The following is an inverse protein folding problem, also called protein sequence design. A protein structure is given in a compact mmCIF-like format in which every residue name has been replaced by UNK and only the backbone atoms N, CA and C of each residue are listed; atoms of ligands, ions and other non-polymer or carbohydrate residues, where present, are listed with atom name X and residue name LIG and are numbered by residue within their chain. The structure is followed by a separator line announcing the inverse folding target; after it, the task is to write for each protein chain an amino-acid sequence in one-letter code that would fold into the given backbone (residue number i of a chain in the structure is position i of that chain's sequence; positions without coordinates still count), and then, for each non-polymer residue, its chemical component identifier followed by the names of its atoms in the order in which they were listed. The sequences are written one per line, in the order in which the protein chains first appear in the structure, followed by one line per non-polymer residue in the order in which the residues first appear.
data_IF_438941770265
#
_entry.id   IF_438941770265
#
_cell.length_a   1.000
_cell.length_b   1.000
_cell.length_c   1.000
_cell.angle_alpha   90.00
_cell.angle_beta   90.00
_cell.angle_gamma   90.00
#
_symmetry.space_group_name_H-M   'P 1'
#
loop_
_entity.id
_entity.type
_entity.pdbx_description
1 polymer ?
#
# COMPACT_ATOMS: atom_id res chain seq x y z
N UNK A 1 -11.51 6.21 -14.46
CA UNK A 1 -12.32 5.33 -13.63
C UNK A 1 -14.08 5.37 -13.90
N UNK A 2 -14.48 5.85 -13.82
CA UNK A 2 -16.31 6.38 -13.82
C UNK A 2 -16.41 5.46 -15.22
N UNK A 3 -16.27 5.42 -16.22
CA UNK A 3 -16.32 4.63 -18.08
C UNK A 3 -15.72 3.52 -18.01
N UNK A 4 -14.99 3.31 -16.68
CA UNK A 4 -14.47 1.23 -17.10
C UNK A 4 -15.42 0.04 -16.30
N UNK A 5 -16.09 1.17 -15.36
CA UNK A 5 -17.28 -0.06 -14.69
C UNK A 5 -16.15 -0.63 -13.49
N UNK A 6 -14.96 -0.45 -13.22
CA UNK A 6 -13.92 -1.20 -12.37
C UNK A 6 -14.41 -0.23 -10.81
N UNK A 7 -14.15 -1.13 -10.01
CA UNK A 7 -14.43 -1.37 -8.50
C UNK A 7 -13.28 -0.55 -7.46
N UNK A 8 -11.94 -0.77 -8.23
CA UNK A 8 -11.10 -0.37 -7.21
C UNK A 8 -10.25 -0.11 -8.41
N UNK A 9 -8.86 0.64 -7.53
CA UNK A 9 -7.50 0.94 -8.71
C UNK A 9 -6.40 0.47 -7.81
N UNK A 10 -5.62 -0.73 -8.51
CA UNK A 10 -4.45 -0.83 -8.32
C UNK A 10 -3.19 0.09 -8.47
N UNK A 11 -2.27 0.18 -7.11
CA UNK A 11 -1.52 1.45 -7.43
C UNK A 11 -0.04 0.73 -7.79
N UNK A 12 0.92 1.10 -7.95
CA UNK A 12 2.11 0.79 -7.95
C UNK A 12 2.76 1.38 -7.18
N UNK A 13 4.41 0.88 -7.03
CA UNK A 13 5.30 1.45 -6.01
C UNK A 13 5.51 2.99 -5.75
N UNK A 14 5.40 3.46 -6.94
CA UNK A 14 5.85 4.73 -7.62
C UNK A 14 4.81 6.17 -7.04
N UNK A 15 3.54 5.77 -7.04
CA UNK A 15 2.55 6.15 -6.46
C UNK A 15 2.47 7.24 -5.72
N UNK A 16 2.52 8.71 -5.61
CA UNK A 16 1.85 9.36 -4.87
C UNK A 16 0.94 9.36 -4.15
N UNK A 17 0.49 9.33 -2.72
CA UNK A 17 -0.53 9.44 -2.14
C UNK A 17 -1.16 10.36 -2.23
N UNK A 18 -0.85 11.82 -2.27
CA UNK A 18 -1.68 12.75 -2.40
C UNK A 18 -2.02 13.28 -3.82
N UNK A 19 -0.99 12.84 -4.52
CA UNK A 19 -1.53 13.29 -5.90
C UNK A 19 -3.32 11.93 -6.29
N UNK A 20 -2.98 10.41 -5.69
CA UNK A 20 -4.05 9.74 -5.94
C UNK A 20 -5.32 10.52 -5.21
N UNK A 21 -5.02 10.94 -3.97
CA UNK A 21 -6.19 11.27 -3.31
C UNK A 21 -6.88 12.33 -4.34
N UNK A 22 -5.99 13.34 -4.68
CA UNK A 22 -6.98 14.47 -5.80
C UNK A 22 -7.05 13.84 -7.06
N UNK A 23 -6.73 13.02 -7.37
CA UNK A 23 -7.00 12.68 -8.77
C UNK A 23 -8.28 11.38 -8.81
N UNK A 24 -8.56 10.90 -7.86
CA UNK A 24 -9.76 10.14 -8.02
C UNK A 24 -11.07 10.04 -7.02
N UNK A 25 -11.79 10.16 -7.42
CA UNK A 25 -12.92 10.41 -6.74
C UNK A 25 -12.78 9.76 -5.64
N UNK A 26 -13.74 11.10 -4.52
CA UNK A 26 -14.24 10.57 -3.01
C UNK A 26 -14.63 9.17 -2.64
N UNK A 27 -13.86 8.68 -1.54
CA UNK A 27 -14.39 7.48 -1.37
C UNK A 27 -13.99 6.04 -2.68
N UNK A 28 -13.25 6.42 -3.22
CA UNK A 28 -13.00 5.04 -4.31
C UNK A 28 -12.00 4.40 -3.87
N UNK A 29 -12.32 3.42 -4.26
CA UNK A 29 -11.19 2.05 -3.28
C UNK A 29 -10.00 1.98 -3.98
N UNK A 30 -9.14 1.52 -3.28
CA UNK A 30 -7.44 1.48 -3.74
C UNK A 30 -7.06 0.39 -3.19
N UNK A 31 -6.11 -0.54 -3.86
CA UNK A 31 -4.82 -1.49 -3.67
C UNK A 31 -3.85 -0.74 -3.85
N UNK A 32 -2.98 -1.81 -2.89
CA UNK A 32 -1.30 -1.23 -2.62
C UNK A 32 -0.46 -0.10 -1.65
N UNK A 33 0.74 -0.13 -1.55
CA UNK A 33 0.97 0.18 -2.77
C UNK A 33 3.22 -0.30 -2.37
N UNK A 34 3.05 -0.97 -1.22
CA UNK A 34 4.24 -0.69 -0.53
C UNK A 34 5.27 -1.29 -1.25
N UNK A 35 6.21 -0.91 -1.51
CA UNK A 35 7.42 -0.81 -2.38
C UNK A 35 8.39 -2.72 -1.97
N UNK A 36 8.19 -3.66 -2.68
CA UNK A 36 9.13 -4.61 -2.52
C UNK A 36 10.12 -4.84 -1.93
N UNK A 37 11.16 -3.51 -2.20
CA UNK A 37 12.57 -3.53 -2.05
C UNK A 37 13.00 -3.04 -0.46
N UNK A 38 11.76 -2.06 -0.13
CA UNK A 38 11.70 -1.89 1.27
C UNK A 38 11.45 -3.24 2.16
N UNK A 39 10.67 -3.78 1.71
CA UNK A 39 9.98 -5.20 2.23
C UNK A 39 11.08 -6.08 2.92
N UNK A 40 11.80 -6.01 1.73
CA UNK A 40 13.35 -6.83 1.63
C UNK A 40 14.50 -6.65 2.60
N UNK A 41 14.34 -4.92 2.90
CA UNK A 41 15.21 -3.63 3.63
C UNK A 41 14.94 -3.95 4.88
N UNK A 42 13.54 -4.06 5.00
CA UNK A 42 13.11 -4.56 6.65
C UNK A 42 13.00 -2.86 7.66
N UNK A 43 13.40 -3.65 9.14
CA UNK A 43 13.52 -2.32 9.42
C UNK A 43 12.86 -1.22 10.09
N UNK A 44 13.45 -0.14 10.42
CA UNK A 44 12.25 1.39 10.58
C UNK A 44 11.27 1.56 9.45
N UNK A 45 12.58 1.71 8.72
CA UNK A 45 11.89 2.56 7.70
C UNK A 45 10.57 1.43 6.91
N UNK A 46 10.39 0.38 7.16
CA UNK A 46 9.58 -0.64 6.66
C UNK A 46 8.36 0.12 7.45
N UNK A 47 8.52 -0.43 8.95
CA UNK A 47 7.87 0.25 9.47
C UNK A 47 6.51 1.13 9.47
N UNK A 48 7.51 2.69 9.38
CA UNK A 48 7.11 3.75 9.44
C UNK A 48 6.54 3.98 7.96
N UNK A 49 6.90 3.39 7.08
CA UNK A 49 6.26 3.70 5.60
C UNK A 49 5.28 2.78 5.61
N UNK A 50 4.63 1.80 6.26
CA UNK A 50 3.66 0.85 6.73
C UNK A 50 2.46 1.50 6.77
N UNK A 51 3.12 2.25 8.16
CA UNK A 51 1.97 3.62 9.27
C UNK A 51 1.73 4.51 8.22
N UNK A 52 2.68 5.29 7.44
CA UNK A 52 2.48 6.12 6.21
C UNK A 52 1.29 6.02 5.59
N UNK A 53 1.26 4.84 4.46
CA UNK A 53 0.64 4.01 3.23
C UNK A 53 -0.82 4.18 4.08
N UNK A 54 -0.92 3.58 5.54
CA UNK A 54 -2.35 3.24 6.14
C UNK A 54 -2.89 4.56 6.20
N UNK A 55 -1.76 5.52 7.17
CA UNK A 55 -2.95 6.82 7.25
C UNK A 55 -3.32 7.66 6.13
N UNK A 56 -2.46 7.36 4.94
CA UNK A 56 -2.42 8.22 3.95
C UNK A 56 -4.11 8.01 3.19
N UNK A 57 -4.27 6.41 3.59
CA UNK A 57 -5.83 6.47 2.40
C UNK A 57 -6.67 5.96 3.78
N UNK A 58 -6.67 7.07 4.74
CA UNK A 58 -7.43 6.09 5.75
C UNK A 58 -9.49 7.23 5.44
N UNK A 59 -9.12 8.12 4.81
CA UNK A 59 -10.46 8.40 3.84
C UNK A 59 -10.55 8.23 2.89
N UNK A 60 -10.47 6.30 2.87
CA UNK A 60 -10.77 5.97 1.59
C UNK A 60 -10.78 4.22 2.17
N UNK A 61 -11.84 3.19 1.39
CA UNK A 61 -11.53 2.11 1.06
C UNK A 61 -9.98 1.24 0.37
N UNK A 62 -8.87 0.96 1.41
CA UNK A 62 -7.84 0.49 1.07
C UNK A 62 -7.75 -0.82 1.56
N UNK A 63 -7.56 -1.37 0.01
CA UNK A 63 -6.80 -2.89 0.60
C UNK A 63 -5.37 -2.93 0.07
N UNK A 64 -4.38 -2.70 1.21
CA UNK A 64 -2.98 -2.76 1.55
C UNK A 64 -2.37 -4.12 0.68
N UNK A 65 -1.48 -3.76 -0.09
CA UNK A 65 -0.63 -4.64 -1.01
C UNK A 65 0.75 -4.39 -1.38
N UNK A 66 1.73 -5.17 -1.74
CA UNK A 66 2.44 -4.59 -2.52
C UNK A 66 2.56 -3.83 -3.72
N UNK A 67 3.35 -2.90 -4.17
CA UNK A 67 3.26 -2.03 -5.32
C UNK A 67 3.41 -2.89 -6.53
N UNK A 68 4.32 -4.26 -6.34
CA UNK A 68 4.69 -5.17 -7.43
C UNK A 68 4.66 -6.60 -6.63
N UNK A 69 5.04 -7.14 -7.11
CA UNK A 69 5.11 -8.61 -7.21
C UNK A 69 6.28 -9.09 -6.13
N UNK A 70 5.97 -9.72 -5.09
CA UNK A 70 6.72 -9.85 -3.91
C UNK A 70 8.24 -10.59 -4.84
N UNK A 71 9.70 -10.41 -3.94
CA UNK A 71 10.66 -11.06 -4.80
C UNK A 71 10.36 -12.49 -3.52
N UNK A 72 11.47 -13.39 -4.61
CA UNK A 72 12.02 -14.48 -3.44
C UNK A 72 12.68 -14.07 -2.25
N UNK A 73 14.11 -13.49 -2.67
CA UNK A 73 14.68 -12.50 -1.54
C UNK A 73 14.18 -12.26 -0.12
N UNK A 74 12.77 -12.11 -0.36
CA UNK A 74 12.10 -11.39 1.02
C UNK A 74 12.09 -12.40 1.92
N UNK A 75 12.73 -11.54 3.19
CA UNK A 75 12.62 -12.74 4.83
C UNK A 75 11.38 -12.73 4.97
N UNK A 76 10.81 -13.55 4.99
CA UNK A 76 9.49 -14.15 5.76
C UNK A 76 9.53 -13.27 7.52
N UNK A 77 10.20 -12.88 8.21
CA UNK A 77 9.66 -12.11 9.25
C UNK A 77 9.71 -11.14 9.00
N UNK A 78 9.34 -10.53 7.42
CA UNK A 78 9.55 -9.09 7.18
C UNK A 78 7.95 -8.49 7.02
N UNK A 79 7.73 -9.87 6.43
CA UNK A 79 6.13 -9.80 6.08
C UNK A 79 5.57 -10.38 6.79
N UNK A 80 5.69 -10.83 8.14
CA UNK A 80 5.10 -11.13 9.48
C UNK A 80 5.42 -9.72 10.02
N UNK A 81 6.01 -8.95 10.26
CA UNK A 81 6.11 -7.78 10.12
C UNK A 81 4.93 -6.68 9.70
N UNK A 82 4.85 -6.52 8.60
CA UNK A 82 4.19 -5.60 8.01
C UNK A 82 2.77 -6.15 8.61
N UNK A 83 2.16 -7.81 8.34
CA UNK A 83 1.04 -8.25 8.99
C UNK A 83 0.56 -7.58 9.79
N UNK A 84 1.28 -7.45 11.22
CA UNK A 84 1.13 -7.53 12.36
C UNK A 84 1.01 -5.98 12.48
N UNK A 85 1.82 -4.97 11.52
CA UNK A 85 1.51 -3.50 11.21
C UNK A 85 0.14 -3.23 10.80
N UNK A 86 -0.43 -3.72 10.37
CA UNK A 86 -1.84 -3.77 9.48
C UNK A 86 -2.61 -4.83 10.35
N UNK A 87 -2.83 -4.80 10.76
CA UNK A 87 -3.83 -5.75 11.83
C UNK A 87 -4.35 -4.70 13.24
N UNK A 88 -3.08 -4.15 13.37
CA UNK A 88 -3.40 -3.26 15.03
C UNK A 88 -3.98 -1.98 14.37
N UNK A 89 -3.71 -1.88 13.26
CA UNK A 89 -4.48 -0.26 12.34
C UNK A 89 -5.99 -0.45 12.28
#
# INVERSE_FOLDING_TARGET
VQETGITAVGLDTAAVPAFVNAALPAGFPVQGHLDPLLLIEGGQRLDDRVRELISAYEGRPHVFNLGHGIRPETPIAHVERVLEIIRKG
#
